data_IF_179357958200
#
_entry.id   IF_179357958200
#
_cell.length_a   1.000
_cell.length_b   1.000
_cell.length_c   1.000
_cell.angle_alpha   90.00
_cell.angle_beta   90.00
_cell.angle_gamma   90.00
#
_symmetry.space_group_name_H-M   'P 1'
#
loop_
_entity.id
_entity.type
_entity.pdbx_description
1 polymer ?
#
# COMPACT_ATOMS: atom_id res chain seq x y z
N UNK A 1 -34.16 -32.28 29.76
CA UNK A 1 -33.75 -30.98 30.13
C UNK A 1 -32.79 -30.53 28.78
N UNK A 2 -32.91 -30.11 27.40
CA UNK A 2 -31.44 -29.89 26.41
C UNK A 2 -31.03 -28.84 26.59
N UNK A 3 -30.17 -28.70 26.39
CA UNK A 3 -29.31 -28.17 25.69
C UNK A 3 -28.26 -28.33 24.74
N UNK A 4 -28.17 -28.46 23.96
CA UNK A 4 -27.01 -28.29 22.82
C UNK A 4 -26.08 -26.78 22.56
N UNK A 5 -25.02 -26.82 22.95
CA UNK A 5 -24.57 -25.86 22.62
C UNK A 5 -23.09 -26.08 21.66
N UNK A 6 -23.66 -26.41 20.37
CA UNK A 6 -22.61 -25.95 19.31
C UNK A 6 -21.91 -24.86 18.95
N UNK A 7 -20.49 -24.90 19.36
CA UNK A 7 -19.87 -23.90 18.87
C UNK A 7 -18.81 -24.40 18.00
N UNK A 8 -19.23 -24.53 17.21
CA UNK A 8 -17.98 -25.13 16.33
C UNK A 8 -17.24 -23.75 15.26
N UNK A 9 -16.32 -23.20 16.03
CA UNK A 9 -15.08 -22.46 15.67
C UNK A 9 -14.89 -22.90 14.22
N UNK A 10 -15.46 -22.07 13.16
CA UNK A 10 -14.92 -22.19 11.67
C UNK A 10 -13.40 -21.86 12.20
N UNK A 11 -12.43 -22.74 11.60
CA UNK A 11 -11.01 -22.30 11.23
C UNK A 11 -10.94 -21.84 9.49
N UNK A 12 -10.38 -21.48 9.38
CA UNK A 12 -9.46 -21.16 8.15
C UNK A 12 -9.88 -20.47 6.93
N UNK A 13 -10.75 -19.42 6.33
CA UNK A 13 -10.51 -19.31 5.18
C UNK A 13 -8.99 -18.34 5.03
N UNK A 14 -8.70 -18.80 3.67
CA UNK A 14 -7.26 -19.03 3.09
C UNK A 14 -6.53 -17.67 3.28
N UNK A 15 -5.40 -17.92 3.51
CA UNK A 15 -4.51 -16.67 4.17
C UNK A 15 -4.19 -15.71 2.83
N UNK A 16 -5.21 -14.17 2.58
CA UNK A 16 -4.24 -13.56 1.88
C UNK A 16 -3.22 -12.93 2.61
N UNK A 17 -2.00 -12.72 2.28
CA UNK A 17 -1.36 -12.57 3.34
C UNK A 17 -1.39 -10.75 3.27
N UNK A 18 -1.88 -10.53 4.33
CA UNK A 18 -1.74 -8.95 4.69
C UNK A 18 -0.55 -8.44 4.65
N UNK A 19 -0.34 -7.12 3.57
CA UNK A 19 0.61 -6.57 3.83
C UNK A 19 0.46 -4.75 5.36
N UNK A 20 0.60 -5.70 6.13
CA UNK A 20 0.49 -4.84 7.38
C UNK A 20 1.29 -3.59 7.42
N UNK A 21 0.60 -2.88 7.93
CA UNK A 21 1.34 -1.45 8.39
C UNK A 21 1.25 -1.11 9.97
N UNK A 22 2.42 -1.04 10.64
CA UNK A 22 1.92 -1.05 11.97
C UNK A 22 1.59 0.75 12.30
N UNK A 23 0.43 0.95 12.74
CA UNK A 23 0.11 2.49 12.88
C UNK A 23 0.62 3.15 14.22
N UNK A 24 0.81 4.37 14.71
CA UNK A 24 1.32 4.88 15.98
C UNK A 24 0.63 4.68 16.57
N UNK A 25 -0.66 4.62 16.76
CA UNK A 25 -1.79 3.82 17.80
C UNK A 25 -1.86 2.25 18.40
N UNK A 26 -1.04 1.86 17.78
CA UNK A 26 -0.35 0.85 18.02
C UNK A 26 -1.18 -0.52 17.08
N UNK A 27 -1.93 -0.12 16.37
CA UNK A 27 -3.07 -1.17 15.70
C UNK A 27 -2.18 -1.90 14.03
N UNK A 28 -2.98 -2.51 13.41
CA UNK A 28 -2.02 -3.09 11.97
C UNK A 28 -3.11 -2.68 11.29
N UNK A 29 -2.65 -1.80 10.01
CA UNK A 29 -3.56 -1.14 8.92
C UNK A 29 -3.32 -2.84 7.50
N UNK A 30 -3.70 -3.34 7.32
CA UNK A 30 -3.63 -4.03 6.41
C UNK A 30 -4.04 -3.57 4.62
N UNK A 31 -3.20 -3.32 3.73
CA UNK A 31 -3.98 -3.20 2.81
C UNK A 31 -4.00 -4.23 1.44
N UNK A 32 -4.73 -4.74 1.46
CA UNK A 32 -5.50 -5.88 0.13
C UNK A 32 -5.71 -5.21 -1.13
N UNK A 33 -4.64 -5.60 -1.94
CA UNK A 33 -5.09 -5.56 -3.55
C UNK A 33 -6.16 -6.38 -3.85
N UNK A 34 -7.65 -6.01 -4.75
CA UNK A 34 -8.50 -6.79 -5.34
C UNK A 34 -8.25 -6.36 -6.38
N UNK A 35 -8.50 -7.59 -7.73
CA UNK A 35 -8.89 -7.06 -8.97
C UNK A 35 -10.14 -6.75 -9.03
N UNK A 36 -10.92 -5.67 -10.13
CA UNK A 36 -12.15 -5.69 -10.18
C UNK A 36 -12.13 -6.63 -11.50
N UNK A 37 -12.88 -7.21 -11.72
CA UNK A 37 -13.49 -8.20 -13.22
C UNK A 37 -14.38 -7.26 -14.35
N UNK A 38 -13.74 -7.54 -15.57
CA UNK A 38 -15.31 -7.46 -16.26
C UNK A 38 -16.51 -8.67 -16.56
N UNK A 39 -17.16 -8.23 -17.14
CA UNK A 39 -17.85 -8.78 -17.60
C UNK A 39 -17.33 -10.39 -18.17
N UNK A 40 -16.02 -10.45 -18.85
CA UNK A 40 -15.44 -11.46 -19.40
C UNK A 40 -14.49 -12.01 -18.35
N UNK A 41 -14.45 -11.39 -17.47
CA UNK A 41 -13.64 -11.77 -16.11
C UNK A 41 -12.08 -11.88 -16.34
N UNK A 42 -11.60 -10.48 -16.86
CA UNK A 42 -11.06 -9.81 -17.53
C UNK A 42 -10.36 -8.71 -16.24
N UNK A 43 -9.41 -8.72 -15.47
CA UNK A 43 -8.67 -7.82 -14.53
C UNK A 43 -8.63 -6.61 -15.39
N UNK A 44 -9.50 -5.83 -14.88
CA UNK A 44 -9.22 -3.94 -15.93
C UNK A 44 -9.12 -2.85 -14.86
N UNK A 45 -8.89 -3.05 -13.64
CA UNK A 45 -8.34 -2.22 -12.17
C UNK A 45 -7.91 -3.28 -11.18
N UNK A 46 -7.53 -2.37 -10.50
CA UNK A 46 -6.78 -3.00 -8.92
C UNK A 46 -7.57 -1.92 -7.78
N UNK A 47 -8.30 -2.41 -6.98
CA UNK A 47 -9.13 -1.40 -6.09
C UNK A 47 -8.32 -2.26 -4.78
N UNK A 48 -8.28 -1.08 -3.73
CA UNK A 48 -7.55 -1.95 -2.27
C UNK A 48 -8.35 -1.42 -1.26
N UNK A 49 -8.92 -3.05 -0.76
CA UNK A 49 -9.37 -3.47 0.59
C UNK A 49 -8.41 -2.80 1.91
N UNK A 50 -8.99 -1.97 2.46
CA UNK A 50 -8.02 -1.72 3.65
C UNK A 50 -8.81 -2.27 5.44
N UNK A 51 -8.66 -2.85 5.99
CA UNK A 51 -8.47 -3.89 7.24
C UNK A 51 -7.67 -3.39 8.06
N UNK A 52 -8.36 -3.00 9.36
CA UNK A 52 -7.52 -2.34 10.71
C UNK A 52 -7.81 -3.35 11.80
N UNK A 53 -7.00 -4.08 12.09
CA UNK A 53 -7.01 -5.19 13.37
C UNK A 53 -7.94 -6.52 13.31
N UNK A 54 -7.66 -6.73 11.65
CA UNK A 54 -8.69 -7.78 10.67
C UNK A 54 -10.00 -7.53 10.63
N UNK A 55 -10.53 -6.21 11.19
CA UNK A 55 -11.97 -5.43 10.38
C UNK A 55 -11.92 -4.61 9.61
N UNK A 56 -13.02 -4.82 8.62
CA UNK A 56 -13.10 -3.90 7.40
C UNK A 56 -13.24 -2.93 7.51
N UNK A 57 -11.93 -1.82 6.91
CA UNK A 57 -11.75 -0.39 7.22
C UNK A 57 -12.13 0.43 6.21
N UNK A 58 -12.15 0.05 4.94
CA UNK A 58 -12.81 0.59 3.83
C UNK A 58 -12.33 0.49 2.56
N UNK A 59 -12.70 0.35 1.33
CA UNK A 59 -11.89 0.17 0.03
C UNK A 59 -11.66 1.63 -0.71
N UNK A 60 -10.28 1.65 -1.53
CA UNK A 60 -10.21 3.01 -2.36
C UNK A 60 -9.67 1.94 -3.83
N UNK A 61 -9.48 3.45 -4.40
CA UNK A 61 -9.03 3.24 -6.03
C UNK A 61 -9.46 2.60 -6.96
N UNK A 62 -9.76 3.66 -8.38
CA UNK A 62 -9.94 3.50 -9.32
C UNK A 62 -8.36 3.75 -10.14
N UNK A 63 -7.70 2.55 -11.25
CA UNK A 63 -6.58 2.87 -11.47
C UNK A 63 -5.68 2.81 -10.53
N UNK A 64 -5.38 2.53 -9.26
CA UNK A 64 -4.48 2.83 -8.58
C UNK A 64 -3.29 2.13 -8.58
N UNK A 65 -3.45 1.22 -9.37
CA UNK A 65 -2.10 -0.04 -9.78
C UNK A 65 -1.36 0.32 -10.60
N UNK A 66 -1.33 1.25 -11.83
CA UNK A 66 -0.71 2.44 -12.14
C UNK A 66 0.44 2.76 -11.67
N UNK A 67 -0.26 4.14 -10.69
CA UNK A 67 0.30 4.79 -9.77
C UNK A 67 0.93 4.26 -8.96
N UNK A 68 0.57 3.23 -8.47
CA UNK A 68 1.44 2.48 -7.32
C UNK A 68 2.81 1.91 -7.96
N UNK A 69 2.75 1.16 -9.17
CA UNK A 69 4.03 0.91 -10.04
C UNK A 69 4.83 1.85 -10.64
N UNK A 70 4.31 3.11 -10.64
CA UNK A 70 5.03 4.34 -10.75
C UNK A 70 5.62 4.48 -10.05
N UNK A 71 5.47 4.57 -8.69
CA UNK A 71 5.49 5.07 -7.13
C UNK A 71 7.03 4.40 -6.97
N UNK A 72 6.58 2.89 -6.99
CA UNK A 72 7.55 1.62 -6.93
C UNK A 72 8.87 2.52 -7.70
N UNK A 73 8.54 2.33 -8.97
CA UNK A 73 9.51 2.49 -9.92
C UNK A 73 10.43 4.05 -9.39
N UNK A 74 9.83 5.07 -9.10
CA UNK A 74 10.12 6.61 -8.30
C UNK A 74 11.33 6.31 -7.11
N UNK A 75 10.45 5.17 -6.41
CA UNK A 75 10.93 5.03 -4.94
C UNK A 75 12.45 4.23 -5.25
N UNK A 76 11.99 3.00 -6.14
CA UNK A 76 13.98 2.51 -6.35
C UNK A 76 15.05 3.12 -6.94
N UNK A 77 14.02 4.14 -7.88
CA UNK A 77 15.24 5.30 -8.84
C UNK A 77 16.07 5.89 -7.61
N UNK A 78 14.86 6.71 -6.55
CA UNK A 78 15.32 7.56 -5.73
C UNK A 78 16.28 7.05 -4.81
N UNK A 79 16.34 6.03 -4.38
CA UNK A 79 17.40 4.43 -3.74
C UNK A 79 18.72 4.89 -4.06
N UNK A 80 18.62 4.39 -5.81
CA UNK A 80 19.22 3.77 -6.06
C UNK A 80 20.86 4.72 -5.67
N UNK A 81 22.40 4.14 -5.71
CA UNK A 81 23.12 4.76 -5.97
C UNK A 81 23.96 5.63 -6.73
N UNK A 82 23.82 6.62 -6.36
CA UNK A 82 24.62 7.62 -7.61
C UNK A 82 23.30 8.52 -7.83
N UNK A 83 22.12 8.32 -7.44
CA UNK A 83 21.25 9.05 -7.78
C UNK A 83 21.26 10.26 -6.83
N UNK A 84 19.98 11.33 -7.75
CA UNK A 84 20.55 12.67 -7.23
C UNK A 84 19.88 13.11 -5.96
N UNK A 85 19.29 12.17 -5.24
CA UNK A 85 18.61 11.69 -3.80
C UNK A 85 19.43 11.69 -3.24
N UNK A 86 20.59 10.61 -3.51
CA UNK A 86 21.33 9.83 -2.75
C UNK A 86 23.02 10.84 -2.36
N UNK A 87 23.13 11.99 -3.51
CA UNK A 87 23.85 12.94 -3.46
C UNK A 87 23.40 13.62 -2.17
N UNK A 88 22.05 14.12 -1.94
CA UNK A 88 21.01 14.96 -0.80
C UNK A 88 21.04 14.61 0.24
N UNK A 89 20.75 13.31 0.52
CA UNK A 89 20.35 12.72 1.39
C UNK A 89 21.13 11.03 1.63
N UNK A 90 22.33 11.14 2.29
CA UNK A 90 23.21 10.51 2.55
C UNK A 90 23.16 8.80 3.22
N UNK A 91 22.05 8.85 4.30
CA UNK A 91 21.30 8.21 4.80
C UNK A 91 20.04 7.10 3.93
N UNK A 92 20.12 6.02 3.09
CA UNK A 92 19.48 5.56 2.12
C UNK A 92 18.03 5.56 2.65
N UNK A 93 17.42 5.51 3.86
CA UNK A 93 16.23 5.76 4.32
C UNK A 93 15.63 7.19 4.27
N UNK A 94 16.04 7.77 3.93
CA UNK A 94 15.74 9.21 3.50
C UNK A 94 15.52 9.43 2.00
N UNK A 95 16.25 8.54 1.27
CA UNK A 95 15.71 8.59 0.09
C UNK A 95 14.75 8.73 -0.68
N UNK A 96 13.76 9.78 -0.64
CA UNK A 96 12.18 9.41 -1.37
C UNK A 96 12.14 10.47 -2.62
N UNK A 97 11.35 9.66 -3.64
CA UNK A 97 11.23 10.67 -5.14
C UNK A 97 11.26 12.08 -4.70
N UNK A 98 11.78 12.92 -5.79
CA UNK A 98 10.39 14.62 -5.80
C UNK A 98 9.61 14.54 -6.20
N UNK A 99 8.37 15.62 -6.06
CA UNK A 99 7.24 15.43 -6.76
C UNK A 99 7.83 15.63 -8.39
N UNK A 100 7.13 15.60 -9.31
CA UNK A 100 7.23 15.97 -11.28
C UNK A 100 7.10 17.28 -10.87
N UNK A 101 8.20 18.28 -11.36
CA UNK A 101 7.91 19.50 -11.45
C UNK A 101 8.49 20.47 -10.51
N UNK A 102 9.36 19.97 -9.61
CA UNK A 102 10.01 20.52 -8.59
C UNK A 102 9.85 21.91 -7.61
N UNK A 103 7.92 21.80 -7.84
CA UNK A 103 7.75 22.78 -6.57
C UNK A 103 7.51 22.73 -5.40
N UNK A 104 7.62 23.54 -5.05
CA UNK A 104 8.11 24.18 -3.46
C UNK A 104 7.02 23.48 -2.33
N UNK A 105 5.91 22.74 -2.62
CA UNK A 105 5.34 21.96 -1.77
C UNK A 105 6.25 21.53 -0.49
N UNK A 106 6.20 21.87 0.53
CA UNK A 106 6.95 21.84 1.90
C UNK A 106 7.13 19.90 2.01
N UNK A 107 5.68 19.79 2.31
CA UNK A 107 5.34 18.06 2.14
C UNK A 107 4.51 17.69 1.23
N UNK A 108 5.43 17.20 -0.28
CA UNK A 108 5.02 16.21 -1.35
C UNK A 108 4.20 14.83 -0.72
N UNK A 109 2.89 14.85 -1.61
CA UNK A 109 1.84 14.05 -1.60
C UNK A 109 2.32 12.88 -2.51
N UNK A 110 2.76 11.28 -2.22
CA UNK A 110 3.59 10.76 -2.92
C UNK A 110 1.88 10.10 -3.90
N UNK A 111 1.02 9.69 -3.04
CA UNK A 111 -0.19 9.44 -3.89
C UNK A 111 -1.44 9.79 -2.98
N UNK A 112 -2.70 9.95 -3.56
CA UNK A 112 -4.05 9.72 -2.57
C UNK A 112 -5.11 8.90 -3.37
N UNK A 113 -5.74 7.70 -2.90
CA UNK A 113 -6.82 7.26 -3.30
C UNK A 113 -7.93 7.64 -2.40
N UNK A 114 -9.10 7.46 -3.08
CA UNK A 114 -10.52 7.70 -2.34
C UNK A 114 -11.45 6.55 -3.01
N UNK A 115 -12.10 6.32 -2.28
CA UNK A 115 -13.12 5.53 -2.94
C UNK A 115 -14.25 6.11 -4.10
N UNK A 116 -14.66 6.10 -4.75
CA UNK A 116 -15.32 6.60 -5.89
C UNK A 116 -16.32 5.55 -6.18
N UNK A 117 -18.27 5.88 -5.79
CA UNK A 117 -18.71 4.95 -6.23
C UNK A 117 -19.44 5.68 -7.30
N UNK A 118 -20.03 5.24 -8.45
CA UNK A 118 -21.21 6.47 -9.44
C UNK A 118 -22.30 6.63 -8.78
N UNK A 119 -22.87 6.35 -7.42
CA UNK A 119 -23.56 6.81 -6.39
C UNK A 119 -23.05 6.99 -5.47
N UNK A 120 -22.67 8.73 -5.15
CA UNK A 120 -22.74 9.84 -4.02
C UNK A 120 -22.47 9.92 -2.96
N UNK A 121 -22.46 8.23 -2.28
CA UNK A 121 -22.65 8.05 -0.49
C UNK A 121 -21.38 8.16 0.21
N UNK A 122 -21.66 9.35 0.66
CA UNK A 122 -21.01 9.85 1.86
C UNK A 122 -19.50 8.71 2.87
N UNK A 123 -18.93 8.98 2.37
CA UNK A 123 -17.54 8.14 3.21
C UNK A 123 -17.45 7.03 3.17
N UNK A 124 -16.69 6.29 2.25
CA UNK A 124 -16.13 4.84 2.50
C UNK A 124 -15.08 4.36 2.23
N UNK A 125 -13.74 5.40 2.16
CA UNK A 125 -12.74 5.32 2.40
C UNK A 125 -11.81 6.14 2.02
N UNK A 126 -10.34 6.65 2.25
CA UNK A 126 -9.32 7.36 2.15
C UNK A 126 -7.91 6.87 2.16
N UNK A 127 -7.02 6.52 0.93
CA UNK A 127 -5.77 6.43 1.84
C UNK A 127 -4.85 7.37 1.24
N UNK A 128 -3.95 7.78 1.69
CA UNK A 128 -2.82 8.76 1.20
C UNK A 128 -1.16 8.51 2.11
N UNK A 129 -0.50 9.15 0.90
CA UNK A 129 0.85 8.82 1.90
C UNK A 129 1.07 9.98 1.28
N UNK A 130 1.87 10.92 2.07
CA UNK A 130 2.46 12.59 2.23
C UNK A 130 4.31 11.96 2.99
N UNK A 131 5.13 12.71 2.26
CA UNK A 131 6.40 13.06 2.90
C UNK A 131 6.32 13.79 3.74
N UNK A 132 7.48 13.67 4.97
CA UNK A 132 7.20 14.47 5.99
C UNK A 132 8.16 14.61 6.24
N UNK A 133 9.20 15.95 6.41
CA UNK A 133 10.60 16.32 6.73
C UNK A 133 10.86 17.00 7.87
N UNK A 134 11.77 15.86 8.96
CA UNK A 134 11.36 16.85 10.34
C UNK A 134 13.17 17.15 10.60
N UNK A 135 13.52 17.94 11.57
CA UNK A 135 14.67 17.64 12.65
C UNK A 135 14.77 16.88 13.54
N UNK A 136 15.55 15.86 13.61
CA UNK A 136 15.68 14.91 14.33
C UNK A 136 16.82 15.16 15.50
N UNK A 137 17.46 14.83 16.69
CA UNK A 137 18.68 14.94 17.22
C UNK A 137 18.59 13.49 17.21
N UNK A 138 20.33 13.09 17.09
CA UNK A 138 20.67 12.08 16.57
C UNK A 138 21.69 11.68 17.91
N UNK A 139 21.11 11.25 19.06
CA UNK A 139 22.20 10.80 19.91
C UNK A 139 23.34 10.32 20.00
N UNK A 140 24.16 9.95 21.13
CA UNK A 140 25.58 9.47 21.51
C UNK A 140 25.97 7.98 20.73
N UNK A 141 24.75 7.28 20.35
CA UNK A 141 25.06 6.04 19.97
C UNK A 141 25.03 6.15 18.47
N UNK A 142 24.60 7.08 17.51
CA UNK A 142 24.97 6.84 16.24
C UNK A 142 25.97 7.94 15.57
N UNK A 143 26.47 8.65 16.82
CA UNK A 143 27.37 10.52 16.51
C UNK A 143 27.98 10.27 17.81
N UNK A 144 29.96 10.51 17.71
CA UNK A 144 30.32 11.04 19.70
C UNK A 144 30.24 11.95 20.37
N UNK A 145 29.58 12.94 19.54
CA UNK A 145 29.07 14.14 20.13
C UNK A 145 27.47 14.31 20.17
N UNK A 146 26.71 13.39 19.33
CA UNK A 146 24.70 13.78 19.03
C UNK A 146 25.40 14.90 17.89
N UNK A 147 24.49 14.84 17.11
CA UNK A 147 24.27 15.81 16.21
C UNK A 147 22.58 15.89 15.59
N UNK A 148 22.55 17.06 15.39
CA UNK A 148 20.59 17.25 14.47
C UNK A 148 20.94 16.62 12.89
N UNK A 149 19.92 16.03 12.56
CA UNK A 149 19.94 15.10 11.45
C UNK A 149 19.17 15.74 11.11
N UNK A 150 18.35 16.13 9.36
CA UNK A 150 16.91 16.07 8.47
C UNK A 150 16.18 14.48 8.42
N UNK A 151 15.25 14.26 8.88
CA UNK A 151 14.89 12.70 8.37
C UNK A 151 13.49 13.04 7.49
N UNK A 152 13.38 12.09 7.04
CA UNK A 152 12.44 11.94 5.64
C UNK A 152 11.53 10.93 5.88
N UNK A 153 10.21 10.86 6.04
CA UNK A 153 9.29 9.99 6.60
C UNK A 153 8.06 9.70 5.42
N UNK A 154 7.68 9.14 4.91
CA UNK A 154 6.59 8.74 3.84
C UNK A 154 5.68 8.55 5.40
N UNK A 155 4.51 9.40 5.46
CA UNK A 155 3.34 9.20 6.41
C UNK A 155 2.03 8.06 5.40
N UNK A 156 1.77 6.99 5.82
CA UNK A 156 0.36 6.86 5.56
C UNK A 156 -0.71 6.95 6.30
N UNK A 157 -1.68 7.62 5.68
CA UNK A 157 -2.62 7.77 6.75
C UNK A 157 -3.77 7.20 5.74
N UNK A 158 -4.92 6.54 6.83
CA UNK A 158 -6.09 5.58 6.09
C UNK A 158 -7.33 6.28 6.97
N UNK A 159 -8.17 6.74 6.43
CA UNK A 159 -9.51 6.84 7.14
C UNK A 159 -10.63 6.00 6.61
N UNK A 160 -11.47 5.05 7.42
CA UNK A 160 -12.78 4.21 7.32
C UNK A 160 -14.08 5.42 7.34
N UNK A 161 -14.74 4.30 6.98
CA UNK A 161 -16.49 4.60 7.66
C UNK A 161 -16.60 4.96 9.05
N UNK A 162 -15.73 4.94 9.67
CA UNK A 162 -16.07 5.08 11.21
C UNK A 162 -15.50 6.18 11.44
N UNK A 163 -15.21 7.17 10.81
CA UNK A 163 -14.61 8.49 10.61
C UNK A 163 -13.29 8.79 11.63
N UNK A 164 -12.68 6.81 12.35
CA UNK A 164 -11.30 7.23 12.66
C UNK A 164 -10.39 6.88 12.40
N UNK A 165 -9.34 7.67 11.68
CA UNK A 165 -8.40 7.56 11.09
C UNK A 165 -7.32 6.59 11.68
N UNK A 166 -6.24 6.37 10.77
CA UNK A 166 -5.14 5.39 11.44
C UNK A 166 -3.80 6.18 10.58
N UNK A 167 -2.69 6.30 11.08
CA UNK A 167 -1.77 6.78 10.50
C UNK A 167 -0.05 6.00 10.96
N UNK A 168 0.45 5.45 9.74
CA UNK A 168 1.68 4.65 10.03
C UNK A 168 2.75 5.25 9.22
N UNK A 169 3.58 5.75 9.73
CA UNK A 169 5.43 6.14 9.37
C UNK A 169 6.64 5.45 8.91
N UNK A 170 7.02 5.27 7.64
CA UNK A 170 7.84 4.60 6.48
C UNK A 170 9.15 5.06 6.24
N UNK A 171 10.14 4.44 6.55
CA UNK A 171 11.60 4.89 5.77
C UNK A 171 10.98 4.39 4.05
N UNK A 172 12.00 4.95 3.60
CA UNK A 172 11.97 4.66 1.73
C UNK A 172 12.34 3.44 1.99
N UNK A 173 12.91 2.64 2.67
CA UNK A 173 13.20 1.26 2.40
C UNK A 173 11.92 0.75 3.05
N UNK A 174 11.29 0.52 3.98
CA UNK A 174 10.04 -0.03 4.64
C UNK A 174 8.33 0.44 3.18
N UNK A 175 8.90 1.84 2.51
CA UNK A 175 7.95 2.25 1.40
C UNK A 175 8.24 1.48 0.40
N UNK A 176 9.34 1.07 -0.06
CA UNK A 176 10.07 0.38 -1.33
C UNK A 176 9.62 -1.02 -1.02
N UNK A 177 9.32 -1.55 0.34
CA UNK A 177 9.24 -2.86 0.07
C UNK A 177 7.53 -3.08 0.82
N UNK A 178 6.74 -2.25 0.81
CA UNK A 178 5.26 -2.41 1.45
C UNK A 178 4.36 -2.30 -0.18
N UNK A 179 5.49 -1.45 -1.36
CA UNK A 179 4.62 -1.52 -2.74
C UNK A 179 5.38 -2.50 -3.66
N UNK A 180 6.52 -2.81 -3.43
CA UNK A 180 6.62 -4.66 -4.05
C UNK A 180 5.80 -5.26 -3.73
N UNK A 181 5.95 -4.93 -1.72
CA UNK A 181 4.73 -6.46 -1.66
C UNK A 181 3.85 -6.31 -2.13
N UNK A 182 3.00 -5.32 -2.28
CA UNK A 182 1.55 -4.64 -2.90
C UNK A 182 1.17 -5.41 -4.16
N UNK A 183 2.43 -4.48 -4.77
CA UNK A 183 2.09 -5.12 -6.32
C UNK A 183 2.29 -6.57 -6.53
N UNK A 184 3.56 -7.08 -5.88
CA UNK A 184 3.33 -8.57 -6.22
C UNK A 184 1.89 -9.81 -5.66
N UNK A 185 1.75 -8.99 -4.99
CA UNK A 185 0.27 -9.35 -4.48
C UNK A 185 -1.41 -8.95 -5.35
N UNK A 186 -0.85 -8.01 -6.18
CA UNK A 186 -1.86 -7.56 -7.07
C UNK A 186 -1.60 -8.52 -8.49
N UNK A 187 -0.31 -8.95 -8.58
CA UNK A 187 0.06 -9.85 -10.01
C UNK A 187 -0.62 -11.33 -9.45
N UNK A 188 -0.39 -11.46 -8.31
CA UNK A 188 -0.98 -12.65 -8.16
C UNK A 188 -2.64 -12.94 -7.92
N UNK A 189 -3.08 -11.80 -7.63
CA UNK A 189 -4.64 -11.41 -7.69
C UNK A 189 -4.90 -12.06 -8.96
N UNK A 190 -4.53 -11.17 -10.16
CA UNK A 190 -4.82 -11.27 -11.61
C UNK A 190 -4.44 -12.04 -12.24
N UNK A 191 -3.29 -12.77 -11.87
CA UNK A 191 -2.85 -14.43 -12.48
C UNK A 191 -4.09 -15.27 -11.97
N UNK A 192 -4.46 -15.45 -11.09
CA UNK A 192 -5.73 -16.10 -10.64
C UNK A 192 -6.82 -16.15 -11.21
N UNK A 193 -7.43 -14.97 -11.47
CA UNK A 193 -8.62 -14.84 -12.26
C UNK A 193 -8.63 -14.93 -13.43
N UNK A 194 -7.59 -15.87 -14.15
CA UNK A 194 -7.85 -16.13 -15.76
C UNK A 194 -8.09 -17.69 -15.62
N UNK A 195 -9.07 -17.88 -15.93
CA UNK A 195 -9.49 -19.50 -16.12
C UNK A 195 -9.10 -20.08 -17.11
N UNK A 196 -8.85 -21.00 -16.98
CA UNK A 196 -8.30 -21.97 -17.72
C UNK A 196 -8.82 -22.32 -18.89
N UNK A 197 -9.03 -21.85 -20.09
CA UNK A 197 -9.95 -21.92 -21.02
C UNK A 197 -9.35 -21.89 -22.12
N UNK A 198 -8.46 -22.71 -22.68
CA UNK A 198 -8.57 -23.50 -24.26
C UNK A 198 -7.39 -24.82 -23.91
N UNK A 199 -8.20 -25.37 -23.42
CA UNK A 199 -7.45 -27.13 -24.29
C UNK A 199 -8.32 -27.47 -25.47
N UNK A 200 -8.22 -26.58 -26.56
CA UNK A 200 -8.66 -26.75 -27.86
C UNK A 200 -7.54 -28.21 -28.46
N UNK A 201 -8.22 -29.32 -28.52
CA UNK A 201 -7.57 -30.26 -29.06
C UNK A 201 -7.54 -30.39 -30.97
N UNK A 202 -6.45 -30.30 -31.37
CA UNK A 202 -6.54 -30.55 -32.81
C UNK A 202 -7.49 -31.29 -33.68
N UNK A 203 -8.71 -31.06 -34.10
CA UNK A 203 -10.02 -31.63 -34.91
C UNK A 203 -8.86 -32.53 -36.01
N UNK A 204 -8.97 -33.74 -35.84
CA UNK A 204 -8.07 -34.37 -37.40
C UNK A 204 -9.57 -34.66 -38.09
N UNK A 205 -9.24 -33.82 -39.18
CA UNK A 205 -10.18 -34.24 -40.45
C UNK A 205 -9.83 -35.93 -40.84
N UNK A 206 -10.74 -36.30 -41.11
CA UNK A 206 -11.02 -37.32 -42.33
C UNK A 206 -11.49 -37.32 -43.37
#
# INVERSE_FOLDING_TARGET
MRARGSGRGRRAGGGRVAHGLRCLDGSDLAVVPVASLDRDGTPFEVTLELWRDGDSFGAVGERCGYFLADLAARVAAARADGSPQSVRWPDPDDRFPEPPGGGAAREPELFSFRYRDRGDVVSTGELRCALRTSSMWVGRQQSAAGRWRIARRAVIEAWGASGRGVRAMLTSADLARFLADLLAEAERSTGRSRPNGRSGAPRALA
#
